data_IF_132756585885
#
_entry.id   IF_132756585885
#
_cell.length_a   1.000
_cell.length_b   1.000
_cell.length_c   1.000
_cell.angle_alpha   90.00
_cell.angle_beta   90.00
_cell.angle_gamma   90.00
#
_symmetry.space_group_name_H-M   'P 1'
#
loop_
_entity.id
_entity.type
_entity.pdbx_description
1 polymer ?
#
# COMPACT_ATOMS: atom_id res chain seq x y z
N UNK A 1 -9.38 10.53 6.83
CA UNK A 1 -9.56 9.27 6.08
C UNK A 1 -8.93 8.04 6.66
N UNK A 2 -9.58 7.08 7.08
CA UNK A 2 -8.83 5.91 7.88
C UNK A 2 -8.93 4.70 6.84
N UNK A 3 -7.53 4.26 6.94
CA UNK A 3 -6.98 2.73 6.41
C UNK A 3 -6.51 2.00 7.50
N UNK A 4 -6.45 0.67 6.55
CA UNK A 4 -6.18 -0.41 7.73
C UNK A 4 -4.47 -0.65 7.54
N UNK A 5 -3.73 -1.13 8.16
CA UNK A 5 -2.72 -1.84 7.97
C UNK A 5 -2.76 -3.58 8.71
N UNK A 6 -2.44 -4.43 8.09
CA UNK A 6 -2.00 -5.52 7.82
C UNK A 6 -0.54 -5.61 8.45
N UNK A 7 -0.48 -6.33 9.49
CA UNK A 7 0.60 -7.20 10.09
C UNK A 7 0.60 -8.42 10.02
N UNK A 8 1.22 -9.52 9.99
CA UNK A 8 1.58 -10.75 10.15
C UNK A 8 2.29 -10.63 10.92
N UNK A 9 1.87 -11.57 12.43
CA UNK A 9 2.20 -11.59 13.34
C UNK A 9 2.11 -13.01 14.40
N UNK A 10 3.24 -13.68 14.34
CA UNK A 10 3.07 -15.68 14.91
C UNK A 10 2.15 -16.37 14.72
N UNK A 11 1.50 -16.41 13.17
CA UNK A 11 0.78 -16.89 12.13
C UNK A 11 -0.61 -16.14 11.97
N UNK A 12 -0.97 -15.20 12.76
CA UNK A 12 -2.09 -14.87 12.99
C UNK A 12 -1.70 -13.03 12.56
N UNK A 13 -3.09 -12.55 11.33
CA UNK A 13 -3.04 -11.14 10.93
C UNK A 13 -3.56 -9.97 11.58
N UNK A 14 -2.46 -9.17 12.30
CA UNK A 14 -3.24 -8.22 13.31
C UNK A 14 -3.58 -6.64 12.15
N UNK A 15 -4.89 -6.89 12.42
CA UNK A 15 -5.46 -5.49 11.82
C UNK A 15 -5.45 -3.98 12.48
N UNK A 16 -4.84 -3.08 12.18
CA UNK A 16 -4.60 -1.95 12.98
C UNK A 16 -4.81 -0.76 11.98
N UNK A 17 -5.57 0.15 12.74
CA UNK A 17 -6.26 1.62 12.05
C UNK A 17 -5.39 2.38 12.09
N UNK A 18 -5.35 3.75 10.78
CA UNK A 18 -4.54 4.49 10.97
C UNK A 18 -5.20 5.65 10.09
N UNK A 19 -4.60 6.98 10.79
CA UNK A 19 -5.38 7.95 9.57
C UNK A 19 -4.22 7.89 8.46
N UNK A 20 -5.02 8.28 6.87
CA UNK A 20 -4.45 7.99 5.91
C UNK A 20 -2.95 9.32 6.56
N UNK A 21 -3.23 10.35 6.57
CA UNK A 21 -2.18 11.73 6.99
C UNK A 21 -0.91 11.18 7.57
N UNK A 22 -1.37 10.52 8.74
CA UNK A 22 -0.48 9.99 9.72
C UNK A 22 0.79 8.96 8.74
N UNK A 23 -0.47 7.87 8.07
CA UNK A 23 0.74 6.94 7.10
C UNK A 23 1.35 7.76 6.29
N UNK A 24 1.39 8.64 5.38
CA UNK A 24 1.44 9.36 4.15
C UNK A 24 3.02 10.63 5.31
N UNK A 25 2.91 11.06 6.23
CA UNK A 25 3.88 11.29 6.76
C UNK A 25 5.09 10.42 7.56
N UNK A 26 4.63 9.38 7.77
CA UNK A 26 5.83 8.49 8.10
C UNK A 26 6.18 7.71 7.04
N UNK A 27 5.71 7.86 6.19
CA UNK A 27 6.16 7.34 4.45
C UNK A 27 7.31 8.10 4.02
N UNK A 28 7.22 9.29 4.24
CA UNK A 28 8.15 10.42 4.05
C UNK A 28 8.97 10.77 4.93
N UNK A 29 9.35 10.30 5.99
CA UNK A 29 10.41 10.34 6.87
C UNK A 29 10.83 9.16 7.42
N UNK A 30 10.43 7.74 6.93
CA UNK A 30 11.10 6.92 7.24
C UNK A 30 12.53 6.42 6.75
N UNK A 31 13.32 6.34 7.81
CA UNK A 31 15.05 6.43 8.04
C UNK A 31 15.67 5.18 7.99
N UNK A 32 16.97 5.04 7.62
CA UNK A 32 17.62 3.86 7.38
C UNK A 32 17.82 2.54 8.15
N UNK A 33 16.83 2.55 9.52
CA UNK A 33 16.20 1.66 9.97
C UNK A 33 15.21 1.02 9.81
N UNK A 34 14.58 1.16 8.84
CA UNK A 34 12.95 0.95 8.62
C UNK A 34 13.12 -0.82 7.86
N UNK A 35 12.01 -1.32 7.77
CA UNK A 35 11.99 -2.82 6.90
C UNK A 35 11.89 -2.49 5.67
N UNK A 36 11.60 -1.64 5.16
CA UNK A 36 11.50 -0.97 3.71
C UNK A 36 13.21 -1.11 3.25
N UNK A 37 13.85 -0.62 4.40
CA UNK A 37 15.28 0.09 3.79
C UNK A 37 16.22 -1.92 3.87
N UNK A 38 16.16 -2.30 4.95
CA UNK A 38 16.20 -3.66 5.29
C UNK A 38 15.78 -4.67 3.72
N UNK A 39 14.57 -4.57 3.33
CA UNK A 39 14.11 -5.58 2.06
C UNK A 39 14.60 -4.94 1.09
N UNK A 40 15.21 -3.75 0.45
CA UNK A 40 15.60 -3.40 -0.27
C UNK A 40 17.17 -3.48 -0.86
N UNK A 41 18.02 -4.04 0.63
CA UNK A 41 19.03 -4.74 0.56
C UNK A 41 19.20 -6.28 0.35
N UNK A 42 18.11 -6.82 0.95
CA UNK A 42 18.36 -8.44 0.65
C UNK A 42 17.77 -8.41 -0.60
N UNK A 43 17.02 -7.61 -1.63
CA UNK A 43 16.80 -8.17 -2.75
C UNK A 43 17.70 -7.46 -3.59
N UNK A 44 18.83 -6.95 -3.36
CA UNK A 44 20.36 -6.87 -3.86
C UNK A 44 21.47 -8.00 -3.80
N UNK A 45 20.76 -8.60 -2.84
CA UNK A 45 22.24 -9.42 -2.64
C UNK A 45 21.63 -10.59 -1.90
N UNK A 46 20.61 -11.48 -2.03
CA UNK A 46 19.95 -12.18 -1.62
C UNK A 46 19.31 -13.60 -2.78
N UNK A 47 18.83 -14.64 -1.85
CA UNK A 47 18.16 -15.96 -2.91
C UNK A 47 16.63 -15.38 -3.04
N UNK A 48 15.93 -15.97 -3.67
CA UNK A 48 14.90 -15.64 -3.67
C UNK A 48 13.69 -16.50 -2.48
N UNK A 49 14.36 -17.28 -1.78
CA UNK A 49 13.31 -17.80 -0.48
C UNK A 49 13.70 -16.53 0.16
N UNK A 50 14.35 -15.76 0.59
CA UNK A 50 15.29 -14.94 1.35
C UNK A 50 14.41 -13.60 1.09
N UNK A 51 13.89 -13.04 0.11
CA UNK A 51 13.14 -12.09 -0.74
C UNK A 51 12.12 -12.00 -0.17
N UNK A 52 11.06 -13.11 -0.29
CA UNK A 52 9.53 -13.67 0.24
C UNK A 52 9.68 -13.49 1.45
N UNK A 53 10.36 -14.24 2.42
CA UNK A 53 10.34 -14.04 4.16
C UNK A 53 10.62 -12.29 4.03
N UNK A 54 11.67 -11.59 3.67
CA UNK A 54 11.33 -10.20 4.07
C UNK A 54 10.57 -9.29 3.71
N UNK A 55 10.30 -9.97 2.55
CA UNK A 55 8.39 -9.16 1.76
C UNK A 55 7.73 -9.54 3.21
N UNK A 56 7.25 -10.33 3.75
CA UNK A 56 6.41 -10.94 4.54
C UNK A 56 6.32 -10.38 5.55
N UNK A 57 7.70 -9.89 6.38
CA UNK A 57 7.73 -8.42 7.53
C UNK A 57 7.00 -7.27 6.87
N UNK A 58 6.80 -7.23 6.10
CA UNK A 58 6.88 -5.30 5.48
C UNK A 58 5.06 -5.18 6.19
N UNK A 59 4.89 -4.59 6.66
CA UNK A 59 3.04 -4.43 6.74
C UNK A 59 2.47 -3.77 5.72
N UNK A 60 0.68 -4.85 5.50
CA UNK A 60 0.57 -4.44 3.93
C UNK A 60 -0.73 -3.13 4.65
N UNK A 61 -0.40 -2.35 3.33
CA UNK A 61 -1.60 -1.00 3.69
C UNK A 61 -3.14 -1.35 2.86
N UNK A 62 -4.11 -1.25 3.20
CA UNK A 62 -5.06 -1.49 2.50
C UNK A 62 -6.04 0.36 2.62
N UNK A 63 -5.75 1.08 1.22
CA UNK A 63 -5.96 2.25 1.48
C UNK A 63 -7.46 2.34 1.10
N UNK A 64 -8.10 1.63 0.30
CA UNK A 64 -9.57 1.67 0.30
C UNK A 64 -10.42 1.99 1.22
N UNK A 65 -10.42 1.04 2.34
CA UNK A 65 -11.40 1.32 3.33
C UNK A 65 -10.47 1.04 5.07
N UNK A 66 -11.49 0.74 6.12
CA UNK A 66 -11.12 0.82 7.23
C UNK A 66 -11.87 -0.49 7.39
N UNK A 67 -11.42 -1.57 7.84
CA UNK A 67 -11.91 -2.95 7.70
C UNK A 67 -11.40 -3.12 9.98
N UNK A 68 -12.09 -3.81 10.37
CA UNK A 68 -12.02 -4.42 11.48
C UNK A 68 -12.67 -5.76 11.68
N UNK A 69 -12.20 -6.63 12.53
CA UNK A 69 -12.04 -8.23 12.42
C UNK A 69 -12.89 -8.33 13.32
N UNK A 70 -14.00 -9.79 13.05
CA UNK A 70 -15.36 -9.60 13.53
C UNK A 70 -15.07 -11.20 13.71
N UNK A 71 -16.12 -12.03 14.07
CA UNK A 71 -16.27 -13.45 14.72
C UNK A 71 -16.37 -13.95 13.43
N UNK A 72 -17.19 -13.48 12.11
CA UNK A 72 -17.49 -13.69 10.87
C UNK A 72 -15.97 -13.35 9.98
N UNK A 73 -14.99 -12.65 10.59
CA UNK A 73 -13.81 -12.28 9.37
C UNK A 73 -13.76 -10.92 9.30
N UNK A 74 -13.11 -10.48 8.06
CA UNK A 74 -13.22 -8.79 8.08
C UNK A 74 -14.01 -8.52 7.90
N UNK A 75 -14.61 -7.36 8.37
CA UNK A 75 -15.74 -6.58 8.42
C UNK A 75 -15.69 -5.00 7.68
N UNK A 76 -15.99 -4.65 6.56
CA UNK A 76 -15.45 -3.42 6.44
C UNK A 76 -16.08 -2.08 7.01
N UNK A 77 -15.87 -1.19 7.77
CA UNK A 77 -16.56 0.12 8.19
C UNK A 77 -16.26 0.87 7.61
N UNK A 78 -15.67 1.79 6.94
CA UNK A 78 -15.53 2.59 5.84
C UNK A 78 -15.00 2.80 4.54
N UNK A 79 -15.55 2.97 3.42
CA UNK A 79 -15.15 3.40 2.55
C UNK A 79 -14.02 4.84 2.27
N UNK A 80 -13.32 4.26 1.62
CA UNK A 80 -12.48 5.74 0.98
C UNK A 80 -12.71 6.16 -0.33
N UNK A 81 -13.31 4.91 -1.76
CA UNK A 81 -13.03 5.12 -2.66
C UNK A 81 -11.97 5.42 -3.26
N UNK A 82 -10.44 4.74 -3.33
CA UNK A 82 -9.48 5.03 -2.97
C UNK A 82 -9.25 3.58 -3.95
N UNK A 83 -8.28 3.37 -5.20
CA UNK A 83 -8.21 2.49 -5.30
C UNK A 83 -6.17 2.47 -6.27
N UNK A 84 -5.43 1.13 -5.48
CA UNK A 84 -4.33 1.07 -5.81
C UNK A 84 -3.90 0.71 -7.00
N UNK A 85 -2.60 1.22 -8.01
CA UNK A 85 -2.65 1.19 -9.14
C UNK A 85 -1.09 1.15 -8.52
N UNK A 86 -0.06 -0.28 -9.23
CA UNK A 86 1.00 -0.25 -9.15
C UNK A 86 1.58 -0.36 -10.85
N UNK A 87 2.65 0.94 -11.26
CA UNK A 87 3.42 0.77 -11.81
C UNK A 87 4.72 0.16 -12.01
N UNK A 88 5.18 -1.27 -12.46
CA UNK A 88 6.81 -1.54 -13.25
C UNK A 88 6.53 -2.99 -13.46
N UNK A 89 7.83 -4.03 -13.04
CA UNK A 89 9.19 -3.22 -12.40
C UNK A 89 9.82 -1.76 -13.31
N UNK A 90 10.51 -1.15 -12.84
CA UNK A 90 10.95 0.15 -13.48
C UNK A 90 12.76 0.25 -13.52
N UNK A 91 13.22 0.63 -14.24
CA UNK A 91 14.80 0.08 -14.51
C UNK A 91 15.47 0.97 -13.26
N UNK A 92 15.19 2.65 -12.66
CA UNK A 92 15.91 2.87 -11.86
C UNK A 92 15.43 4.30 -11.38
N UNK A 93 15.91 4.83 -10.92
CA UNK A 93 15.73 6.89 -9.97
C UNK A 93 15.31 7.48 -10.91
N UNK A 94 15.12 7.57 -12.27
CA UNK A 94 14.89 8.73 -13.21
C UNK A 94 13.81 8.29 -13.41
N UNK A 95 13.76 7.17 -14.14
CA UNK A 95 12.16 6.92 -14.60
C UNK A 95 10.98 6.56 -13.86
N UNK A 96 11.51 6.07 -12.43
CA UNK A 96 10.39 6.13 -11.00
C UNK A 96 10.38 7.51 -10.76
N UNK A 97 11.05 9.16 -11.12
CA UNK A 97 11.12 10.42 -10.72
C UNK A 97 9.97 10.70 -11.62
N UNK A 98 10.11 9.94 -12.97
CA UNK A 98 9.29 10.45 -14.52
C UNK A 98 8.05 10.21 -13.98
N UNK A 99 7.68 9.06 -13.78
CA UNK A 99 6.32 8.12 -13.71
C UNK A 99 5.70 8.74 -12.44
N UNK A 100 6.40 9.23 -11.13
CA UNK A 100 5.77 9.74 -10.54
C UNK A 100 5.16 10.93 -10.77
N UNK A 101 5.98 12.09 -11.04
CA UNK A 101 5.12 13.51 -11.63
C UNK A 101 4.45 13.11 -12.73
N UNK A 102 4.63 12.63 -13.82
CA UNK A 102 3.24 12.28 -14.46
C UNK A 102 2.19 11.86 -14.06
N UNK A 103 1.84 10.58 -12.81
CA UNK A 103 0.62 10.22 -12.29
C UNK A 103 0.61 11.31 -11.32
N UNK A 104 1.22 12.26 -10.69
CA UNK A 104 0.67 13.46 -9.81
C UNK A 104 0.10 14.55 -10.36
N UNK A 105 0.33 14.64 -12.15
CA UNK A 105 -0.09 15.61 -12.50
C UNK A 105 -2.08 15.03 -13.19
N UNK A 106 -2.50 13.76 -12.68
CA UNK A 106 -3.72 13.65 -13.01
C UNK A 106 -4.35 13.76 -12.02
N UNK A 107 -5.75 14.20 -12.05
CA UNK A 107 -6.63 15.09 -11.19
C UNK A 107 -6.65 13.88 -10.21
N UNK A 108 -7.63 12.44 -10.98
CA UNK A 108 -7.42 11.66 -9.99
C UNK A 108 -6.71 11.26 -8.85
N UNK A 109 -5.51 11.68 -9.03
CA UNK A 109 -4.51 11.25 -8.05
C UNK A 109 -4.37 11.50 -6.97
N UNK A 110 -4.57 10.80 -5.88
CA UNK A 110 -4.53 11.35 -4.55
C UNK A 110 -3.42 10.97 -3.42
N UNK A 111 -2.64 10.25 -4.05
CA UNK A 111 -1.37 9.85 -3.51
C UNK A 111 -0.10 9.26 -4.60
N UNK A 112 1.02 9.55 -4.51
CA UNK A 112 1.82 8.92 -5.09
C UNK A 112 3.37 8.70 -4.21
N UNK A 113 3.83 7.20 -4.10
CA UNK A 113 4.66 6.96 -3.69
C UNK A 113 5.52 5.90 -4.47
N UNK A 114 7.49 5.96 -3.87
CA UNK A 114 7.98 4.66 -4.65
C UNK A 114 7.28 2.89 -3.92
N UNK A 115 7.20 2.07 -4.32
CA UNK A 115 7.24 0.84 -4.02
C UNK A 115 8.21 0.68 -2.74
N UNK A 116 7.99 -0.70 -2.16
CA UNK A 116 8.38 -0.93 -1.27
C UNK A 116 10.08 -2.07 -2.04
N UNK A 117 9.88 -2.51 -3.12
CA UNK A 117 10.95 -2.99 -4.08
C UNK A 117 11.83 -2.15 -4.40
N UNK A 118 11.60 -0.83 -4.51
CA UNK A 118 12.53 0.86 -5.17
C UNK A 118 12.13 0.53 -6.59
N UNK A 119 11.79 -0.12 -7.17
CA UNK A 119 11.72 -0.38 -8.62
C UNK A 119 10.24 -0.16 -9.20
N UNK A 120 9.17 -0.05 -8.38
CA UNK A 120 7.94 0.03 -8.42
C UNK A 120 7.21 1.93 -7.96
N UNK A 121 6.42 2.17 -8.45
CA UNK A 121 5.48 3.06 -8.31
C UNK A 121 4.17 3.16 -8.11
N UNK A 122 3.49 3.03 -6.37
CA UNK A 122 2.29 2.64 -6.56
C UNK A 122 1.33 4.26 -6.31
N UNK A 123 0.22 4.13 -6.51
CA UNK A 123 -1.15 5.71 -6.88
C UNK A 123 -2.14 5.16 -6.55
N UNK A 124 -2.04 6.16 -5.30
CA UNK A 124 -3.64 5.96 -5.02
C UNK A 124 -4.53 7.16 -5.13
N UNK A 125 -5.22 6.28 -6.45
CA UNK A 125 -5.95 7.13 -7.45
C UNK A 125 -7.66 7.23 -6.60
N UNK A 126 -8.40 8.25 -7.05
CA UNK A 126 -9.50 8.44 -6.65
C UNK A 126 -10.40 7.38 -7.57
N UNK A 127 -11.66 6.87 -7.12
CA UNK A 127 -12.64 5.99 -7.58
C UNK A 127 -13.73 5.88 -7.24
N UNK A 128 -14.79 5.98 -7.89
CA UNK A 128 -16.27 5.92 -8.22
C UNK A 128 -16.93 5.03 -8.87
N UNK A 129 -17.90 4.00 -8.40
CA UNK A 129 -18.15 3.04 -9.37
C UNK A 129 -19.58 3.91 -9.89
N UNK A 130 -19.72 3.25 -11.33
CA UNK A 130 -20.55 4.04 -12.20
C UNK A 130 -21.71 4.14 -11.84
N UNK A 131 -22.58 3.19 -10.86
CA UNK A 131 -24.19 2.75 -10.45
C UNK A 131 -24.10 3.88 -8.72
N UNK A 132 -22.62 4.60 -8.66
CA UNK A 132 -22.79 4.87 -6.99
C UNK A 132 -22.55 4.12 -6.12
N UNK A 133 -22.75 2.70 -6.23
CA UNK A 133 -22.92 2.06 -4.88
C UNK A 133 -21.55 1.97 -3.74
N UNK A 134 -21.79 0.96 -3.16
CA UNK A 134 -20.64 1.20 -1.60
C UNK A 134 -20.40 -0.68 -2.18
N UNK A 135 -19.05 -0.69 -1.71
CA UNK A 135 -18.66 -2.32 -2.20
C UNK A 135 -19.69 -3.24 -0.49
N UNK A 136 -19.76 -4.17 -0.46
CA UNK A 136 -20.08 -4.92 0.74
C UNK A 136 -18.90 -5.97 1.50
N UNK A 137 -17.83 -6.13 0.61
CA UNK A 137 -16.62 -6.92 0.83
C UNK A 137 -15.78 -6.32 0.21
N UNK A 138 -14.60 -6.80 0.86
CA UNK A 138 -12.92 -6.17 0.93
C UNK A 138 -12.85 -6.54 -0.47
N UNK A 139 -12.70 -7.21 -1.08
CA UNK A 139 -12.66 -8.31 -2.52
C UNK A 139 -13.25 -6.65 -2.98
N UNK A 140 -14.12 -6.25 -3.04
CA UNK A 140 -15.27 -5.50 -4.21
C UNK A 140 -14.91 -3.99 -3.76
N UNK A 141 -13.88 -3.70 -2.51
CA UNK A 141 -13.57 -2.31 -2.41
C UNK A 141 -12.10 -1.90 -2.76
N UNK A 142 -11.00 -2.95 -3.09
CA UNK A 142 -10.13 -3.28 -3.80
C UNK A 142 -9.81 -3.26 -5.57
N UNK A 143 -10.93 -3.44 -5.74
CA UNK A 143 -11.06 -3.36 -7.20
C UNK A 143 -11.12 -1.85 -8.13
#
# INVERSE_FOLDING_TARGET
MKITQLRDKDKTTALTTMDMETWIGKTRTETKTQPVSAFREVLRYSLPDSRCYEADKLPKILPAAEFRRTEGGKQMKSYNGIVELTIGPLSGGPEITLVKQLAWEQPQTHCVFTGSSGRSVKIWAKFTRPDNSLPQKREEAEI
#
